data_IF_954866817689
#
_entry.id   IF_954866817689
#
_cell.length_a   1.000
_cell.length_b   1.000
_cell.length_c   1.000
_cell.angle_alpha   90.00
_cell.angle_beta   90.00
_cell.angle_gamma   90.00
#
_symmetry.space_group_name_H-M   'P 1'
#
loop_
_entity.id
_entity.type
_entity.pdbx_description
1 polymer ?
#
# COMPACT_ATOMS: atom_id res chain seq x y z
N UNK A 1 -29.74 -6.96 3.57
CA UNK A 1 -28.57 -7.71 4.46
C UNK A 1 -26.82 -7.17 4.55
N UNK A 2 -27.09 -6.88 5.81
CA UNK A 2 -25.78 -6.46 6.02
C UNK A 2 -24.79 -7.63 5.48
N UNK A 3 -23.57 -7.36 4.20
CA UNK A 3 -22.81 -8.17 4.10
C UNK A 3 -21.75 -8.09 5.07
N UNK A 4 -21.62 -9.50 6.27
CA UNK A 4 -20.75 -9.61 6.83
C UNK A 4 -19.96 -9.65 6.61
N UNK A 5 -18.64 -8.90 6.81
CA UNK A 5 -17.18 -8.93 6.69
C UNK A 5 -16.58 -10.35 7.57
N UNK A 6 -15.66 -10.56 6.68
CA UNK A 6 -15.02 -11.78 7.12
C UNK A 6 -13.73 -11.16 7.73
N UNK A 7 -14.04 -11.47 9.18
CA UNK A 7 -12.63 -11.37 10.44
C UNK A 7 -12.22 -12.24 10.43
N UNK A 8 -10.60 -11.77 10.47
CA UNK A 8 -9.40 -12.65 10.09
C UNK A 8 -9.53 -13.40 11.45
N UNK A 9 -8.33 -14.12 11.46
CA UNK A 9 -7.88 -15.06 12.58
C UNK A 9 -6.83 -14.56 13.20
N UNK A 10 -6.51 -14.03 12.89
CA UNK A 10 -4.72 -13.14 13.07
C UNK A 10 -5.02 -12.60 14.48
N UNK A 11 -3.95 -12.13 15.10
CA UNK A 11 -4.19 -11.56 16.17
C UNK A 11 -3.65 -9.94 16.12
N UNK A 12 -4.17 -8.79 17.01
CA UNK A 12 -3.70 -7.67 16.41
C UNK A 12 -2.33 -7.69 17.16
N UNK A 13 -1.66 -8.18 17.73
CA UNK A 13 -0.43 -8.35 17.96
C UNK A 13 0.69 -8.98 16.29
N UNK A 14 -0.30 -9.63 15.41
CA UNK A 14 -0.13 -10.18 14.55
C UNK A 14 0.11 -8.72 13.11
N UNK A 15 -1.34 -8.38 13.38
CA UNK A 15 -1.34 -6.92 12.83
C UNK A 15 -0.35 -5.81 12.63
N UNK A 16 0.22 -5.49 14.31
CA UNK A 16 1.34 -4.38 14.53
C UNK A 16 2.53 -4.86 13.87
N UNK A 17 2.88 -5.97 14.02
CA UNK A 17 4.30 -6.64 13.89
C UNK A 17 4.44 -6.49 12.05
N UNK A 18 3.42 -6.46 11.16
CA UNK A 18 2.83 -6.62 9.88
C UNK A 18 3.22 -4.90 9.57
N UNK A 19 2.50 -3.76 10.06
CA UNK A 19 2.42 -2.80 10.31
C UNK A 19 3.98 -2.09 10.38
N UNK A 20 4.28 -2.63 11.25
CA UNK A 20 6.52 -2.19 11.96
C UNK A 20 6.89 -2.63 10.74
N UNK A 21 6.66 -3.71 9.84
CA UNK A 21 6.70 -4.25 8.76
C UNK A 21 7.19 -3.82 7.29
N UNK A 22 6.30 -3.09 6.93
CA UNK A 22 5.81 -2.06 5.61
C UNK A 22 7.01 -1.43 5.79
N UNK A 23 7.44 -0.22 6.77
CA UNK A 23 8.45 0.23 6.61
C UNK A 23 9.85 0.38 6.28
N UNK A 24 10.34 -1.35 6.67
CA UNK A 24 11.05 -1.61 6.06
C UNK A 24 11.22 -2.36 4.10
N UNK A 25 11.41 -1.41 3.46
CA UNK A 25 10.99 -1.57 1.98
C UNK A 25 12.15 -2.17 1.11
N UNK A 26 13.49 -2.21 1.84
CA UNK A 26 14.84 -3.04 1.13
C UNK A 26 14.87 -4.47 1.51
N UNK A 27 14.23 -5.02 2.84
CA UNK A 27 13.59 -6.11 3.16
C UNK A 27 12.92 -6.89 2.38
N UNK A 28 11.26 -6.01 2.21
CA UNK A 28 10.36 -6.81 1.15
C UNK A 28 10.85 -6.85 0.43
N UNK A 29 11.61 -5.74 -0.60
CA UNK A 29 11.81 -5.85 -1.85
C UNK A 29 12.60 -7.03 -2.40
N UNK A 30 13.80 -7.23 -1.73
CA UNK A 30 14.55 -8.53 -1.39
C UNK A 30 13.86 -9.95 -1.10
N UNK A 31 12.55 -9.83 -0.50
CA UNK A 31 12.02 -11.08 -0.04
C UNK A 31 11.11 -11.12 -1.01
N UNK A 32 10.23 -10.75 -2.02
CA UNK A 32 9.52 -10.38 -3.22
C UNK A 32 10.61 -10.86 -4.34
N UNK A 33 11.40 -10.28 -4.26
CA UNK A 33 12.36 -10.73 -5.46
C UNK A 33 13.14 -12.24 -5.55
N UNK A 34 13.20 -12.79 -3.98
CA UNK A 34 13.61 -14.47 -3.90
C UNK A 34 12.86 -15.21 -3.91
N UNK A 35 11.43 -14.27 -3.82
CA UNK A 35 10.34 -15.58 -3.40
C UNK A 35 10.49 -16.30 -2.34
N UNK A 36 10.69 -15.44 -0.95
CA UNK A 36 10.88 -15.92 -0.05
C UNK A 36 10.29 -15.29 1.28
N UNK A 37 9.75 -16.13 2.08
CA UNK A 37 8.89 -15.89 3.39
C UNK A 37 9.86 -14.98 4.34
N UNK A 38 8.79 -14.57 5.00
CA UNK A 38 9.15 -13.85 5.84
C UNK A 38 8.63 -14.22 7.42
N UNK A 39 9.16 -13.91 8.80
CA UNK A 39 8.70 -14.75 9.38
C UNK A 39 8.35 -13.83 10.40
N UNK A 40 6.85 -14.16 10.71
CA UNK A 40 6.42 -12.89 12.08
C UNK A 40 5.89 -13.28 13.08
N UNK A 41 6.56 -13.19 14.28
CA UNK A 41 6.31 -13.80 15.56
C UNK A 41 5.12 -12.92 16.55
N UNK A 42 4.34 -13.62 16.67
CA UNK A 42 3.61 -13.62 17.93
C UNK A 42 4.09 -14.20 19.11
N UNK A 43 3.36 -13.26 20.18
CA UNK A 43 3.73 -13.70 21.75
C UNK A 43 2.40 -14.58 22.07
N UNK A 44 1.20 -14.56 21.36
CA UNK A 44 -0.19 -14.99 21.56
C UNK A 44 -0.07 -16.45 20.93
N UNK A 45 -0.27 -16.24 19.62
CA UNK A 45 -0.63 -17.24 18.11
C UNK A 45 0.84 -18.05 17.68
N UNK A 46 2.05 -17.72 17.87
CA UNK A 46 2.95 -18.19 17.76
C UNK A 46 3.67 -17.66 16.50
N UNK A 47 4.49 -18.18 16.02
CA UNK A 47 5.21 -17.55 14.74
C UNK A 47 4.23 -18.22 13.62
N UNK A 48 4.00 -16.92 12.74
CA UNK A 48 3.43 -17.06 11.20
C UNK A 48 4.29 -16.89 10.19
N UNK A 49 4.00 -16.97 9.32
CA UNK A 49 4.85 -16.82 7.83
C UNK A 49 3.97 -16.43 6.82
N UNK A 50 4.95 -15.14 5.52
CA UNK A 50 4.37 -14.51 4.65
C UNK A 50 5.24 -14.65 3.62
N UNK A 51 4.53 -14.52 2.44
CA UNK A 51 5.03 -13.94 1.29
C UNK A 51 4.95 -12.90 1.08
N UNK A 52 5.74 -11.41 0.38
CA UNK A 52 5.41 -10.35 -0.40
C UNK A 52 5.05 -10.58 -1.27
N UNK A 53 3.94 -10.21 -1.82
CA UNK A 53 2.94 -10.67 -3.28
C UNK A 53 3.40 -9.35 -4.22
N UNK A 54 3.08 -8.11 -3.49
CA UNK A 54 3.21 -6.83 -4.29
C UNK A 54 3.87 -5.89 -3.47
N UNK A 55 4.43 -5.08 -3.82
CA UNK A 55 4.78 -3.31 -3.40
C UNK A 55 4.22 -2.93 -3.80
N UNK A 56 4.07 -1.37 -3.56
CA UNK A 56 3.26 -0.25 -4.34
C UNK A 56 4.01 0.92 -3.51
N UNK A 57 4.68 1.30 -4.45
CA UNK A 57 5.34 3.10 -4.25
C UNK A 57 5.05 3.97 -5.02
N UNK A 58 4.67 5.15 -4.26
CA UNK A 58 4.86 5.98 -5.06
C UNK A 58 4.77 7.69 -4.35
N UNK A 59 6.22 8.20 -4.97
CA UNK A 59 6.87 8.80 -4.46
C UNK A 59 6.70 10.53 -4.42
N UNK A 60 6.12 10.99 -5.87
CA UNK A 60 5.08 12.18 -6.03
C UNK A 60 3.97 12.02 -4.43
N UNK A 61 3.22 11.00 -4.27
CA UNK A 61 2.38 11.20 -3.18
C UNK A 61 2.47 11.00 -1.79
N UNK A 62 3.83 10.19 -1.28
CA UNK A 62 4.10 9.33 -0.19
C UNK A 62 3.30 8.52 -0.05
N UNK A 63 2.72 7.16 -0.74
CA UNK A 63 2.49 5.64 -1.15
C UNK A 63 3.74 4.89 -0.69
N UNK A 64 3.02 4.20 0.31
CA UNK A 64 3.78 3.08 0.80
C UNK A 64 3.00 1.82 0.98
N UNK A 65 3.15 1.03 0.21
CA UNK A 65 2.42 -0.10 0.91
C UNK A 65 2.92 -1.61 0.34
N UNK A 66 2.69 -2.77 0.76
CA UNK A 66 2.97 -3.85 0.83
C UNK A 66 1.77 -4.75 0.83
N UNK A 67 1.80 -5.89 0.41
CA UNK A 67 0.65 -6.83 0.00
C UNK A 67 1.24 -7.61 0.33
N UNK A 68 0.58 -8.64 1.62
CA UNK A 68 1.81 -9.82 2.11
C UNK A 68 0.46 -11.14 2.01
N UNK A 69 0.96 -12.52 1.65
CA UNK A 69 0.04 -13.64 2.00
C UNK A 69 0.36 -14.43 2.96
N UNK A 70 -0.07 -15.18 3.22
CA UNK A 70 0.09 -16.28 4.43
C UNK A 70 0.44 -17.15 3.67
N UNK A 71 1.55 -17.67 4.24
CA UNK A 71 2.19 -18.86 3.71
C UNK A 71 1.25 -20.44 4.57
N UNK A 72 1.68 -21.48 3.74
CA UNK A 72 0.76 -22.55 4.13
C UNK A 72 2.35 -23.61 4.57
N UNK A 73 1.60 -24.40 5.83
CA UNK A 73 2.94 -25.27 5.96
C UNK A 73 2.10 -26.35 5.13
N UNK A 74 3.12 -26.99 4.10
CA UNK A 74 3.09 -28.47 3.79
C UNK A 74 4.12 -29.58 4.36
N UNK A 75 3.61 -30.36 5.09
CA UNK A 75 5.32 -31.43 5.19
C UNK A 75 6.39 -30.48 5.94
N UNK A 76 5.88 -29.44 6.77
CA UNK A 76 7.47 -29.09 7.39
C UNK A 76 7.82 -28.12 6.53
N UNK A 77 7.75 -27.74 5.33
CA UNK A 77 8.02 -26.51 4.31
C UNK A 77 6.68 -25.39 4.14
N UNK A 78 7.13 -24.27 4.14
CA UNK A 78 6.47 -22.94 4.18
C UNK A 78 6.19 -23.02 2.64
N UNK A 79 5.27 -23.09 2.07
CA UNK A 79 4.85 -22.40 0.43
C UNK A 79 4.02 -21.66 0.45
N UNK A 80 4.00 -20.75 -1.23
CA UNK A 80 2.79 -19.99 -0.98
C UNK A 80 1.78 -20.68 -1.55
N UNK A 81 0.41 -20.54 -1.58
CA UNK A 81 -0.65 -20.47 -1.67
C UNK A 81 -1.09 -20.23 -2.68
N UNK A 82 -2.06 -20.72 -3.83
CA UNK A 82 -2.93 -19.14 -4.75
C UNK A 82 -4.10 -18.97 -4.02
N UNK A 83 -4.62 -19.99 -3.05
CA UNK A 83 -5.79 -19.71 -1.95
C UNK A 83 -5.22 -18.99 -0.60
N UNK A 84 -4.61 -18.45 -0.07
CA UNK A 84 -4.00 -18.41 1.10
C UNK A 84 -5.10 -18.03 1.77
N UNK A 85 -5.13 -18.36 3.39
CA UNK A 85 -6.02 -18.33 4.37
C UNK A 85 -6.05 -16.76 4.82
N UNK A 86 -4.88 -15.72 4.78
CA UNK A 86 -4.97 -14.45 5.21
C UNK A 86 -4.07 -13.94 3.74
N UNK A 87 -4.81 -12.66 3.11
CA UNK A 87 -4.01 -11.48 2.54
C UNK A 87 -3.97 -10.38 3.68
N UNK A 88 -2.73 -9.59 3.92
CA UNK A 88 -3.10 -8.48 4.45
C UNK A 88 -2.06 -7.26 3.64
N UNK A 89 -2.87 -6.21 3.68
CA UNK A 89 -2.44 -5.24 2.64
C UNK A 89 -1.61 -4.29 3.91
N UNK A 90 -0.77 -3.69 3.88
CA UNK A 90 -0.29 -3.41 4.94
C UNK A 90 0.19 -1.92 4.30
N UNK A 91 0.32 -1.09 5.08
CA UNK A 91 0.51 0.54 4.48
C UNK A 91 1.76 0.97 6.14
N UNK A 92 2.41 1.51 5.25
CA UNK A 92 3.36 2.54 6.22
C UNK A 92 2.87 3.81 6.36
N UNK A 93 3.03 4.53 7.32
CA UNK A 93 3.07 5.75 7.44
C UNK A 93 4.14 6.91 6.85
N UNK A 94 4.32 7.73 7.01
CA UNK A 94 5.53 8.98 7.51
C UNK A 94 6.63 8.29 7.61
N UNK A 95 7.72 8.04 6.91
CA UNK A 95 8.93 8.14 7.07
C UNK A 95 10.21 8.90 6.91
N UNK A 96 10.23 9.94 8.03
CA UNK A 96 11.30 10.92 8.23
C UNK A 96 12.28 10.72 7.43
N UNK A 97 12.95 9.63 7.51
CA UNK A 97 14.47 9.09 7.18
C UNK A 97 14.37 9.53 5.48
N UNK A 98 13.48 8.86 5.12
CA UNK A 98 13.31 9.46 2.80
C UNK A 98 13.06 11.09 2.38
N UNK A 99 13.71 12.14 3.10
CA UNK A 99 13.95 13.29 2.42
C UNK A 99 13.09 14.18 2.77
N UNK A 100 13.33 15.48 3.28
CA UNK A 100 12.87 16.23 3.36
C UNK A 100 12.09 17.29 2.60
N UNK A 101 10.94 16.61 2.03
CA UNK A 101 9.66 16.83 1.29
C UNK A 101 8.73 17.29 2.49
N UNK A 102 9.43 18.02 3.36
CA UNK A 102 8.25 18.68 4.51
C UNK A 102 6.30 19.05 3.85
N UNK A 103 7.04 19.47 2.70
CA UNK A 103 5.90 20.24 2.30
C UNK A 103 4.32 19.70 1.38
N UNK A 104 5.10 18.47 1.03
CA UNK A 104 4.14 16.97 0.17
C UNK A 104 3.37 16.41 0.98
N UNK A 105 4.13 15.63 2.16
CA UNK A 105 3.92 14.81 3.45
C UNK A 105 2.58 15.16 4.26
N UNK A 106 3.13 16.80 4.57
CA UNK A 106 2.23 17.63 5.65
C UNK A 106 1.22 18.25 4.54
N UNK A 107 1.46 18.30 3.06
CA UNK A 107 -0.15 18.44 2.28
C UNK A 107 -0.92 17.33 2.16
N UNK A 108 -0.65 16.30 2.26
CA UNK A 108 -1.43 15.25 2.13
C UNK A 108 -2.33 14.52 3.37
N UNK A 109 -1.39 14.72 4.20
CA UNK A 109 -1.59 14.63 6.10
C UNK A 109 -3.27 15.92 6.51
N UNK A 110 -2.50 16.86 6.16
CA UNK A 110 -3.49 18.27 6.09
C UNK A 110 -4.63 17.75 5.28
N UNK A 111 -3.97 17.47 3.92
CA UNK A 111 -5.16 17.53 2.83
C UNK A 111 -6.64 16.42 3.06
N UNK A 112 -6.33 15.36 3.85
CA UNK A 112 -7.08 14.33 5.04
C UNK A 112 -8.08 14.88 6.07
N UNK A 113 -6.89 15.48 6.94
CA UNK A 113 -7.68 16.23 7.83
C UNK A 113 -8.18 17.32 7.78
N UNK A 114 -8.49 18.21 6.69
CA UNK A 114 -8.90 19.69 6.36
C UNK A 114 -10.14 19.14 5.66
N UNK A 115 -10.47 17.59 4.81
CA UNK A 115 -11.80 17.26 4.53
C UNK A 115 -11.38 17.14 2.59
N UNK A 116 -10.29 17.17 2.05
CA UNK A 116 -10.23 18.04 1.01
C UNK A 116 -10.46 16.15 0.01
N UNK A 117 -11.20 16.59 -1.36
CA UNK A 117 -11.91 15.04 -1.78
C UNK A 117 -10.54 14.02 -1.96
N UNK A 118 -10.52 13.00 -1.67
CA UNK A 118 -9.25 12.31 -1.86
C UNK A 118 -9.49 11.85 -3.21
N UNK A 119 -10.57 11.70 -4.07
CA UNK A 119 -10.37 11.32 -5.26
C UNK A 119 -9.85 12.88 -6.57
N UNK A 120 -9.04 13.76 -5.99
CA UNK A 120 -8.78 14.96 -6.21
C UNK A 120 -7.80 14.51 -7.39
N UNK A 121 -7.49 15.02 -8.67
CA UNK A 121 -6.95 14.27 -9.63
C UNK A 121 -5.48 14.99 -9.86
N UNK A 122 -4.51 15.26 -9.78
CA UNK A 122 -3.19 15.77 -9.87
C UNK A 122 -2.54 15.24 -11.33
N UNK A 123 -2.08 16.28 -12.21
CA UNK A 123 -0.99 16.11 -13.16
C UNK A 123 0.02 15.92 -13.04
N UNK A 124 0.98 15.02 -13.46
CA UNK A 124 2.34 14.80 -13.71
C UNK A 124 3.13 14.67 -14.81
N UNK A 125 4.20 15.34 -15.24
CA UNK A 125 5.04 15.05 -16.13
C UNK A 125 5.94 14.29 -15.94
N UNK A 126 5.91 13.20 -16.82
CA UNK A 126 6.80 12.08 -17.39
C UNK A 126 7.19 11.63 -18.53
N UNK A 127 8.32 11.25 -18.45
CA UNK A 127 9.25 10.89 -20.06
C UNK A 127 8.16 9.82 -20.73
N UNK A 128 7.74 9.72 -21.63
CA UNK A 128 6.68 9.03 -22.98
C UNK A 128 6.70 7.89 -22.75
N UNK A 129 7.98 7.49 -22.65
CA UNK A 129 8.79 5.71 -22.68
C UNK A 129 9.05 5.37 -21.09
N UNK A 130 8.43 6.46 -20.02
CA UNK A 130 8.44 5.84 -18.84
C UNK A 130 8.13 4.39 -18.28
N UNK A 131 8.60 2.58 -18.14
CA UNK A 131 8.06 2.09 -17.75
C UNK A 131 7.44 1.89 -15.97
N UNK A 132 8.42 2.99 -15.29
CA UNK A 132 8.09 3.02 -14.32
C UNK A 132 7.89 4.51 -13.55
N UNK A 133 6.59 4.76 -13.12
CA UNK A 133 5.95 5.62 -13.04
C UNK A 133 5.92 6.34 -11.48
N UNK A 134 6.37 5.54 -10.29
CA UNK A 134 6.57 6.14 -8.85
C UNK A 134 7.13 7.07 -8.69
N UNK A 135 7.71 7.56 -9.26
CA UNK A 135 8.61 8.96 -9.25
C UNK A 135 8.12 9.77 -11.03
N UNK A 136 8.14 11.47 -10.98
CA UNK A 136 7.51 11.76 -11.69
C UNK A 136 8.88 13.12 -11.70
N UNK A 137 8.71 13.76 -12.92
CA UNK A 137 9.65 14.97 -13.33
C UNK A 137 9.04 15.85 -12.14
N UNK A 138 7.72 16.12 -11.52
CA UNK A 138 6.96 17.10 -10.82
C UNK A 138 5.50 16.90 -11.36
N UNK A 139 4.71 17.74 -10.26
CA UNK A 139 3.35 18.36 -10.50
C UNK A 139 3.37 19.61 -11.99
N UNK A 140 2.42 19.02 -12.64
CA UNK A 140 2.04 19.77 -13.67
C UNK A 140 1.85 21.45 -13.76
N UNK A 141 2.22 22.53 -13.55
CA UNK A 141 1.58 23.64 -13.61
C UNK A 141 1.32 24.31 -14.25
N UNK A 142 1.36 24.03 -15.79
CA UNK A 142 1.39 25.15 -17.07
C UNK A 142 2.57 25.73 -17.44
N UNK A 143 3.64 25.62 -16.74
CA UNK A 143 5.11 26.16 -16.95
C UNK A 143 5.54 26.15 -18.38
N UNK A 144 6.04 27.14 -19.19
CA UNK A 144 6.60 27.31 -20.44
C UNK A 144 7.89 26.03 -20.87
N UNK A 145 8.63 26.05 -19.74
CA UNK A 145 9.46 24.76 -19.69
C UNK A 145 8.30 23.68 -20.15
N UNK A 146 7.45 23.38 -19.07
CA UNK A 146 6.58 22.35 -18.85
C UNK A 146 6.07 21.87 -20.65
N UNK A 147 5.35 22.88 -20.64
CA UNK A 147 4.64 23.14 -22.20
C UNK A 147 5.68 23.25 -23.39
N UNK A 148 7.27 23.07 -23.85
CA UNK A 148 8.26 23.25 -24.28
C UNK A 148 8.96 21.96 -24.25
N UNK A 149 8.40 21.38 -22.87
CA UNK A 149 8.64 19.64 -22.92
C UNK A 149 7.75 18.46 -23.27
N UNK A 150 6.64 19.00 -23.37
CA UNK A 150 5.15 18.15 -23.77
C UNK A 150 4.84 18.22 -25.31
N UNK A 151 5.12 19.65 -25.91
CA UNK A 151 5.72 19.67 -27.07
C UNK A 151 6.68 19.05 -28.32
N UNK A 152 7.83 19.04 -27.32
CA UNK A 152 9.23 17.96 -27.84
C UNK A 152 8.58 16.48 -27.96
N UNK A 153 7.80 16.21 -27.96
CA UNK A 153 6.81 14.45 -28.30
C UNK A 153 7.57 13.32 -27.04
N UNK A 154 8.78 13.93 -26.22
CA UNK A 154 9.16 13.00 -25.66
C UNK A 154 8.69 13.05 -24.09
N UNK A 155 7.56 13.88 -23.69
CA UNK A 155 7.14 13.31 -22.24
C UNK A 155 5.41 13.63 -22.51
N UNK A 156 5.06 13.14 -21.54
CA UNK A 156 3.63 13.29 -21.51
C UNK A 156 3.08 13.37 -19.67
N UNK A 157 2.29 13.89 -20.17
CA UNK A 157 1.09 13.66 -18.76
C UNK A 157 0.84 12.45 -18.17
N UNK A 158 0.80 12.30 -16.89
CA UNK A 158 -0.12 11.06 -16.03
C UNK A 158 -1.22 11.95 -14.91
N UNK A 159 -1.85 11.18 -14.98
CA UNK A 159 -2.74 11.50 -13.69
C UNK A 159 -2.57 10.81 -12.56
N UNK A 160 -2.20 11.60 -11.29
CA UNK A 160 -2.56 10.34 -10.14
C UNK A 160 -3.52 10.89 -9.24
N UNK A 161 -3.98 10.34 -8.29
CA UNK A 161 -4.56 10.50 -7.08
C UNK A 161 -4.16 10.53 -5.86
N UNK A 162 -4.24 11.25 -4.97
CA UNK A 162 -3.96 10.90 -3.60
C UNK A 162 -3.08 9.85 -3.12
N UNK A 163 -2.41 9.58 -1.96
CA UNK A 163 -2.24 8.83 -1.26
C UNK A 163 -3.26 7.87 -0.45
N UNK A 164 -4.29 8.17 0.13
CA UNK A 164 -5.70 7.52 -0.04
C UNK A 164 -6.43 7.00 -1.11
N UNK A 165 -6.91 7.62 -2.01
CA UNK A 165 -7.45 7.05 -3.32
C UNK A 165 -6.48 6.19 -3.77
N UNK A 166 -5.28 5.83 -3.56
CA UNK A 166 -4.27 5.07 -4.56
C UNK A 166 -4.10 3.84 -3.22
N UNK A 167 -4.28 3.63 -2.07
CA UNK A 167 -4.33 3.22 -1.66
C UNK A 167 -5.67 2.23 -1.28
N UNK A 168 -6.85 2.66 -1.70
CA UNK A 168 -8.20 2.51 -1.58
C UNK A 168 -8.02 1.20 -3.04
N UNK A 169 -7.26 1.90 -4.41
CA UNK A 169 -7.69 1.43 -5.46
C UNK A 169 -6.53 0.17 -5.43
N UNK A 170 -5.51 -0.09 -4.27
CA UNK A 170 -4.57 -0.86 -4.41
C UNK A 170 -5.66 -2.24 -3.15
N UNK A 171 -6.10 -1.82 -2.47
CA UNK A 171 -7.10 -2.90 -1.76
C UNK A 171 -8.44 -3.60 -2.91
N UNK A 172 -8.46 -2.46 -3.41
CA UNK A 172 -9.70 -2.84 -4.26
C UNK A 172 -9.52 -3.70 -5.31
N UNK A 173 -8.21 -3.59 -5.80
CA UNK A 173 -7.36 -4.95 -6.81
C UNK A 173 -6.96 -5.99 -6.14
N UNK A 174 -6.45 -6.03 -4.95
CA UNK A 174 -6.28 -7.22 -4.24
C UNK A 174 -7.90 -8.10 -3.71
N UNK A 175 -8.69 -7.39 -3.34
CA UNK A 175 -9.95 -8.08 -3.48
C UNK A 175 -10.18 -8.52 -3.95
N UNK A 176 -10.14 -8.06 -4.98
CA UNK A 176 -11.00 -8.73 -6.14
C UNK A 176 -10.04 -9.80 -7.11
N UNK A 177 -8.87 -9.88 -6.83
CA UNK A 177 -7.97 -10.79 -7.57
C UNK A 177 -8.33 -12.63 -6.58
N UNK A 178 -8.95 -12.08 -4.87
CA UNK A 178 -9.39 -13.40 -4.67
C UNK A 178 -10.88 -13.20 -4.44
N UNK A 179 -11.49 -12.62 -5.22
CA UNK A 179 -13.32 -13.18 -5.12
C UNK A 179 -13.21 -14.32 -5.71
N UNK A 180 -14.36 -14.98 -5.17
CA UNK A 180 -14.45 -16.21 -5.18
C UNK A 180 -14.06 -17.66 -3.70
N UNK A 181 -13.28 -16.80 -3.46
CA UNK A 181 -12.20 -17.64 -2.72
C UNK A 181 -12.11 -17.36 -1.09
N UNK A 182 -12.04 -18.54 -0.31
CA UNK A 182 -12.41 -18.14 1.00
C UNK A 182 -10.81 -17.43 1.54
N UNK A 183 -10.38 -17.05 1.25
CA UNK A 183 -9.24 -15.81 1.60
C UNK A 183 -9.30 -14.46 1.75
N UNK A 184 -9.33 -14.65 3.58
CA UNK A 184 -9.54 -13.06 4.22
C UNK A 184 -8.78 -12.09 3.65
N UNK A 185 -9.07 -11.08 3.50
CA UNK A 185 -8.60 -9.74 2.99
C UNK A 185 -8.97 -8.80 4.54
N UNK A 186 -7.35 -8.30 4.77
CA UNK A 186 -7.68 -7.22 5.70
C UNK A 186 -6.35 -6.53 5.45
N UNK A 187 -6.80 -5.13 6.15
CA UNK A 187 -5.44 -4.06 6.04
C UNK A 187 -5.00 -3.40 7.21
N UNK A 188 -3.99 -3.29 7.26
CA UNK A 188 -3.18 -2.47 8.55
C UNK A 188 -2.51 -1.19 8.17
N UNK A 189 -1.55 -0.50 9.38
CA UNK A 189 -0.86 0.76 9.44
C UNK A 189 -1.00 1.28 10.33
N UNK A 190 0.17 2.15 10.23
CA UNK A 190 0.96 2.64 11.68
C UNK A 190 0.67 4.20 11.12
N UNK A 191 0.15 4.70 12.18
CA UNK A 191 0.11 6.43 12.07
C UNK A 191 -0.77 6.66 10.74
N UNK A 192 0.10 7.71 9.69
CA UNK A 192 -0.74 7.80 8.09
C UNK A 192 -1.39 6.41 7.64
N UNK A 193 -0.65 5.59 7.68
CA UNK A 193 -0.62 3.77 7.33
C UNK A 193 -1.87 3.23 8.10
N UNK A 194 -2.10 3.87 9.45
CA UNK A 194 -3.54 3.41 9.96
C UNK A 194 -4.71 4.34 9.46
N UNK A 195 -4.59 5.37 8.85
CA UNK A 195 -5.76 5.94 8.13
C UNK A 195 -5.84 5.56 6.85
N UNK A 196 -4.99 5.17 6.08
CA UNK A 196 -4.84 4.55 4.82
C UNK A 196 -5.46 3.31 4.39
N UNK A 197 -5.33 2.25 5.83
CA UNK A 197 -5.84 1.10 6.11
C UNK A 197 -7.58 1.31 6.06
N UNK A 198 -8.11 1.97 7.34
CA UNK A 198 -9.27 2.15 7.97
C UNK A 198 -10.22 3.00 6.62
N UNK A 199 -9.99 3.67 5.93
CA UNK A 199 -10.15 4.17 4.53
C UNK A 199 -10.84 3.29 3.54
N UNK A 200 -9.56 2.80 3.23
CA UNK A 200 -9.43 1.65 2.40
C UNK A 200 -10.43 0.27 2.82
N UNK A 201 -10.14 0.24 3.80
CA UNK A 201 -11.01 -0.99 4.04
C UNK A 201 -12.94 -0.99 4.85
N UNK A 202 -12.95 0.63 4.90
CA UNK A 202 -14.60 0.81 4.84
C UNK A 202 -14.65 0.75 3.38
N UNK A 203 -14.22 1.19 2.57
CA UNK A 203 -14.66 1.31 1.61
C UNK A 203 -14.73 0.28 0.52
N UNK A 204 -14.32 -0.99 0.93
CA UNK A 204 -13.60 -2.04 0.11
C UNK A 204 -14.37 -3.47 0.93
N UNK A 205 -15.03 -2.65 1.82
CA UNK A 205 -15.73 -3.57 3.21
C UNK A 205 -15.22 -5.21 3.49
N UNK A 206 -13.71 -4.43 3.88
CA UNK A 206 -12.42 -5.27 4.58
C UNK A 206 -12.61 -5.28 6.11
N UNK A 207 -12.05 -6.31 6.73
CA UNK A 207 -11.18 -5.66 8.12
C UNK A 207 -10.00 -5.04 8.14
N UNK A 208 -10.13 -4.09 8.98
CA UNK A 208 -8.97 -3.31 9.63
C UNK A 208 -8.20 -3.54 11.05
N UNK A 209 -7.03 -3.44 10.78
CA UNK A 209 -6.27 -3.04 12.63
C UNK A 209 -5.23 -1.94 12.06
N UNK A 210 -5.68 -0.88 12.68
CA UNK A 210 -5.05 0.20 12.84
C UNK A 210 -4.27 0.57 14.05
N UNK A 211 -3.06 1.77 13.75
CA UNK A 211 -2.10 1.64 15.11
C UNK A 211 -1.54 3.26 15.29
N UNK A 212 -2.47 3.97 16.02
CA UNK A 212 -2.06 5.45 16.15
C UNK A 212 -0.80 5.32 17.54
N UNK A 213 0.22 5.81 17.48
CA UNK A 213 1.08 6.43 18.10
C UNK A 213 1.21 7.61 18.71
#
# INVERSE_FOLDING_TARGET
MSKKIKKSNLTDETYYRISQRSYNYDYLRKKLKNKEYIRINSSVSGATYWYVDKIKTDEDTGLDAAVLSQAENKNGKWVKSDHPKNVVVAFAGTDPGKDPLSDVEQADVNHIVLGNDPKDRTQYVVKKDAKDTSTTLGRYIGSMEQTAMLESGDYKLITKTSQIDQADQLVREVKQKYKGTSTVISTTGHSLGGAEAEYSAVNNNVYAVAFNS
#
